data_IF_385196312618
#
_entry.id   IF_385196312618
#
_cell.length_a   1.000
_cell.length_b   1.000
_cell.length_c   1.000
_cell.angle_alpha   90.00
_cell.angle_beta   90.00
_cell.angle_gamma   90.00
#
_symmetry.space_group_name_H-M   'P 1'
#
loop_
_entity.id
_entity.type
_entity.pdbx_description
1 polymer ?
#
# COMPACT_ATOMS: atom_id res chain seq x y z
N UNK A 1 0.92 -25.99 -22.79
CA UNK A 1 2.28 -25.53 -22.39
C UNK A 1 1.51 -23.58 -22.04
N UNK A 2 0.82 -23.49 -22.43
CA UNK A 2 0.60 -21.54 -22.67
C UNK A 2 -0.34 -21.31 -21.39
N UNK A 3 -1.12 -21.47 -20.42
CA UNK A 3 -1.31 -21.97 -19.41
C UNK A 3 -0.34 -21.38 -18.32
N UNK A 4 0.42 -21.67 -18.14
CA UNK A 4 1.70 -21.84 -17.21
C UNK A 4 2.51 -20.40 -17.50
N UNK A 5 2.44 -19.88 -19.13
CA UNK A 5 3.06 -18.81 -19.48
C UNK A 5 2.10 -16.93 -18.40
N UNK A 6 0.79 -17.75 -18.85
CA UNK A 6 0.30 -16.68 -19.19
C UNK A 6 0.14 -16.44 -17.09
N UNK A 7 0.04 -17.51 -16.49
CA UNK A 7 0.07 -17.04 -14.82
C UNK A 7 1.34 -16.30 -14.59
N UNK A 8 2.41 -16.58 -14.85
CA UNK A 8 3.39 -15.80 -14.52
C UNK A 8 3.50 -14.81 -14.93
N UNK A 9 2.93 -14.23 -16.29
CA UNK A 9 3.25 -12.65 -16.65
C UNK A 9 1.91 -12.29 -15.84
N UNK A 10 0.68 -12.48 -15.58
CA UNK A 10 -0.13 -11.91 -14.51
C UNK A 10 0.64 -11.83 -12.95
N UNK A 11 0.95 -12.67 -12.35
CA UNK A 11 2.15 -12.59 -11.10
C UNK A 11 3.12 -11.45 -11.13
N UNK A 12 3.49 -11.57 -12.39
CA UNK A 12 4.60 -10.39 -12.55
C UNK A 12 4.30 -8.94 -12.45
N UNK A 13 3.27 -8.58 -13.60
CA UNK A 13 2.08 -7.56 -13.30
C UNK A 13 1.99 -7.33 -12.35
N UNK A 14 1.90 -7.93 -11.75
CA UNK A 14 0.63 -7.82 -9.73
C UNK A 14 1.88 -7.62 -9.04
N UNK A 15 3.09 -8.03 -9.00
CA UNK A 15 4.17 -7.41 -8.21
C UNK A 15 4.51 -6.52 -8.63
N UNK A 16 5.09 -6.17 -9.89
CA UNK A 16 5.35 -4.04 -10.31
C UNK A 16 4.15 -3.86 -10.48
N UNK A 17 2.87 -3.96 -9.82
CA UNK A 17 1.89 -2.40 -9.59
C UNK A 17 1.90 -3.00 -8.19
N UNK A 18 2.22 -3.72 -7.03
CA UNK A 18 2.44 -3.43 -6.06
C UNK A 18 3.32 -2.77 -5.61
N UNK A 19 4.94 -3.07 -5.96
CA UNK A 19 5.82 -2.10 -5.97
C UNK A 19 5.73 -0.39 -6.57
N UNK A 20 5.44 -0.25 -7.32
CA UNK A 20 4.64 1.60 -7.57
C UNK A 20 3.27 1.47 -6.73
N UNK A 21 2.25 1.04 -6.16
CA UNK A 21 1.77 1.18 -5.15
C UNK A 21 2.54 1.24 -3.89
N UNK A 22 3.37 1.02 -3.17
CA UNK A 22 4.34 1.35 -1.95
C UNK A 22 4.97 2.01 -2.70
N UNK A 23 5.79 2.41 -4.14
CA UNK A 23 6.40 3.92 -3.61
C UNK A 23 5.52 5.11 -4.00
N UNK A 24 4.39 5.51 -4.61
CA UNK A 24 3.61 5.93 -4.61
C UNK A 24 3.28 6.58 -3.31
N UNK A 25 3.30 5.57 -2.83
CA UNK A 25 2.52 5.87 -1.11
C UNK A 25 3.62 6.14 -0.02
N UNK A 26 4.59 5.84 -0.17
CA UNK A 26 5.85 5.41 0.21
C UNK A 26 5.83 4.51 1.87
N UNK A 27 5.28 3.49 1.65
CA UNK A 27 4.90 2.53 2.69
C UNK A 27 6.25 1.61 3.40
N UNK A 28 7.63 1.93 2.97
CA UNK A 28 8.67 1.26 3.61
C UNK A 28 8.38 1.19 5.38
N UNK A 29 7.65 1.87 5.53
CA UNK A 29 7.57 1.74 7.09
C UNK A 29 6.52 1.34 8.19
N UNK A 30 5.91 0.83 7.17
CA UNK A 30 4.08 -0.08 6.87
C UNK A 30 4.86 -1.78 7.23
N UNK A 31 3.97 -2.80 7.72
CA UNK A 31 4.19 -4.03 7.49
C UNK A 31 3.66 -4.44 6.41
N UNK A 32 3.66 -5.69 6.07
CA UNK A 32 3.46 -6.44 4.64
C UNK A 32 2.10 -7.05 4.62
N UNK A 33 1.24 -7.09 5.94
CA UNK A 33 -0.46 -7.71 5.94
C UNK A 33 -0.73 -6.07 5.39
N UNK A 34 -0.87 -4.77 6.55
CA UNK A 34 -0.86 -3.50 5.92
C UNK A 34 -0.80 -3.60 4.40
N UNK A 35 0.10 -3.38 3.90
CA UNK A 35 0.73 -3.07 2.53
C UNK A 35 -0.23 -3.76 2.01
N UNK A 36 -0.44 -4.84 2.12
CA UNK A 36 -1.76 -6.22 1.39
C UNK A 36 -2.82 -5.63 1.24
N UNK A 37 -3.11 -5.17 2.56
CA UNK A 37 -4.79 -4.98 2.38
C UNK A 37 -5.37 -3.75 2.09
N UNK A 38 -4.00 -3.08 2.20
CA UNK A 38 -4.01 -1.56 1.21
C UNK A 38 -4.06 -1.42 -0.18
N UNK A 39 -3.38 -2.53 -0.87
CA UNK A 39 -3.18 -2.84 -2.32
C UNK A 39 -4.20 -3.55 -2.41
N UNK A 40 -5.44 -4.08 -1.93
CA UNK A 40 -6.49 -4.54 -2.01
C UNK A 40 -7.43 -3.70 -2.51
N UNK A 41 -7.33 -2.32 -1.21
CA UNK A 41 -8.84 -1.39 -1.23
C UNK A 41 -8.21 -0.88 -2.12
N UNK A 42 -6.62 -0.44 -2.69
CA UNK A 42 -6.64 0.59 -3.45
C UNK A 42 -6.74 -0.08 -5.50
N UNK A 43 -6.85 -1.51 -5.15
CA UNK A 43 -7.06 -2.35 -6.26
C UNK A 43 -8.17 -2.07 -7.03
N UNK A 44 -9.78 -1.94 -5.79
CA UNK A 44 -11.26 -1.77 -5.87
C UNK A 44 -11.60 -0.80 -6.27
N UNK A 45 -10.73 0.52 -5.65
CA UNK A 45 -10.91 1.99 -5.45
C UNK A 45 -10.81 2.70 -6.97
N UNK A 46 -9.21 2.26 -7.15
CA UNK A 46 -8.48 3.08 -8.64
C UNK A 46 -9.63 3.68 -9.48
N UNK A 47 -10.29 2.97 -9.51
CA UNK A 47 -11.39 3.70 -10.96
C UNK A 47 -12.48 4.17 -10.45
N UNK A 48 -13.25 4.22 -9.21
CA UNK A 48 -14.02 4.54 -8.63
C UNK A 48 -13.87 6.27 -8.54
N UNK A 49 -15.12 6.95 -8.70
CA UNK A 49 -15.07 8.07 -7.74
C UNK A 49 -14.38 8.43 -6.33
N UNK A 50 -14.43 7.42 -5.47
CA UNK A 50 -13.98 7.48 -4.01
C UNK A 50 -12.51 7.16 -4.31
N UNK A 51 -11.62 7.16 -4.88
CA UNK A 51 -10.15 7.01 -5.04
C UNK A 51 -9.05 8.33 -4.29
N UNK A 52 -10.26 9.31 -4.40
CA UNK A 52 -9.45 10.65 -3.78
C UNK A 52 -9.51 10.77 -2.16
N UNK A 53 -10.81 10.01 -1.76
CA UNK A 53 -10.92 9.99 -0.32
C UNK A 53 -10.18 8.74 0.49
N UNK A 54 -9.63 7.74 -0.32
CA UNK A 54 -9.29 6.96 -0.30
C UNK A 54 -7.21 7.41 0.16
N UNK A 55 -7.02 8.03 -0.77
CA UNK A 55 -5.69 8.45 -0.72
C UNK A 55 -5.98 9.82 0.69
N UNK A 56 -6.54 10.06 0.52
CA UNK A 56 -6.38 11.18 1.23
C UNK A 56 -6.33 10.41 3.07
N UNK A 57 -7.41 9.88 3.53
CA UNK A 57 -7.57 8.62 4.65
C UNK A 57 -6.36 8.32 4.82
N UNK A 58 -5.28 7.24 3.58
CA UNK A 58 -4.26 7.09 3.39
C UNK A 58 -2.80 7.91 4.16
N UNK A 59 -3.29 8.94 3.46
CA UNK A 59 -1.73 9.99 4.05
C UNK A 59 -2.30 10.42 5.43
N UNK A 60 -3.54 10.65 6.08
CA UNK A 60 -4.19 10.46 7.36
C UNK A 60 -3.21 9.27 8.17
N UNK A 61 -3.66 8.41 7.87
CA UNK A 61 -2.84 6.92 8.69
C UNK A 61 -1.71 7.15 8.60
N UNK A 62 -0.93 7.41 7.96
CA UNK A 62 0.32 7.69 7.78
C UNK A 62 0.99 8.46 8.42
N UNK A 63 0.99 9.66 8.64
CA UNK A 63 1.05 10.71 9.54
C UNK A 63 1.14 10.13 10.91
N UNK A 64 -0.12 9.94 11.07
CA UNK A 64 -0.50 9.20 12.29
C UNK A 64 0.36 8.38 12.93
N UNK A 65 1.09 7.49 12.40
CA UNK A 65 1.32 6.32 12.57
C UNK A 65 3.31 6.79 12.78
N UNK A 66 3.79 7.94 12.39
CA UNK A 66 4.73 9.02 12.08
C UNK A 66 4.95 9.48 13.55
N UNK A 67 3.48 10.01 13.82
CA UNK A 67 3.09 10.49 15.02
C UNK A 67 3.26 9.78 16.16
N UNK A 68 2.80 8.48 16.16
CA UNK A 68 2.69 7.29 17.16
C UNK A 68 4.49 7.05 17.78
N UNK A 69 5.09 6.92 16.53
CA UNK A 69 6.54 6.19 16.58
C UNK A 69 7.23 7.59 17.19
N UNK A 70 7.17 8.66 17.08
CA UNK A 70 8.07 9.89 17.59
C UNK A 70 7.47 10.01 19.32
N UNK A 71 6.37 9.47 19.25
CA UNK A 71 5.86 10.13 20.83
C UNK A 71 6.32 8.66 21.21
N UNK A 72 6.69 7.53 20.91
CA UNK A 72 7.56 6.11 21.71
C UNK A 72 8.50 6.68 21.96
N UNK A 73 9.27 7.11 21.26
CA UNK A 73 10.88 7.60 21.39
C UNK A 73 10.81 8.68 22.39
N UNK A 74 10.26 10.02 22.06
CA UNK A 74 10.23 10.73 23.29
C UNK A 74 9.94 9.84 24.90
N UNK A 75 8.63 8.96 25.10
CA UNK A 75 8.61 8.87 26.46
C UNK A 75 9.62 7.64 27.01
N UNK A 76 11.05 6.92 25.46
CA UNK A 76 11.93 6.27 26.35
C UNK A 76 13.23 6.76 26.32
N UNK A 77 13.12 8.63 26.51
CA UNK A 77 14.06 9.48 27.56
C UNK A 77 13.47 9.24 28.62
#
# INVERSE_FOLDING_TARGET
MGLFLDKRAKEEKQREDKQKFIERYKLEDFDEEEIEDMYKTYKVTRFSGIQGLVDQNWIIIKELNRLNKNIEELKKK
#
